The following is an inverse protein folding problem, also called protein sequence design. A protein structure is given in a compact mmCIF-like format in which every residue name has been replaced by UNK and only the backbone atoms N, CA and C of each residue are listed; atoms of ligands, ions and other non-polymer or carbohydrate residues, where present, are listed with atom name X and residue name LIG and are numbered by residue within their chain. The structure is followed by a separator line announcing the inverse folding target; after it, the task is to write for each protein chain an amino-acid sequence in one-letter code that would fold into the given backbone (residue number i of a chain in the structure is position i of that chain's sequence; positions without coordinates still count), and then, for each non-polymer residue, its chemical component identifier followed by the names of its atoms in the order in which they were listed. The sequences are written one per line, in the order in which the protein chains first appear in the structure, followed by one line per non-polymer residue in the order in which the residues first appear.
data_IF_510568119486
#
_entry.id   IF_510568119486
#
_cell.length_a   1.000
_cell.length_b   1.000
_cell.length_c   1.000
_cell.angle_alpha   90.00
_cell.angle_beta   90.00
_cell.angle_gamma   90.00
#
_symmetry.space_group_name_H-M   'P 1'
#
loop_
_entity.id
_entity.type
_entity.pdbx_description
1 polymer ?
#
# COMPACT_ATOMS: atom_id res chain seq x y z
N UNK A 1 -24.72 -6.69 3.00
CA UNK A 1 -24.18 -5.69 2.45
C UNK A 1 -23.58 -6.21 1.26
N UNK A 2 -24.02 -5.91 -0.12
CA UNK A 2 -23.85 -6.46 -1.12
C UNK A 2 -21.98 -6.15 -1.77
N UNK A 3 -21.34 -6.92 -1.75
CA UNK A 3 -19.93 -6.53 -2.10
C UNK A 3 -20.01 -5.35 -2.72
N UNK A 4 -19.26 -4.09 -2.18
CA UNK A 4 -18.65 -3.20 -3.96
C UNK A 4 -18.14 -3.45 -5.17
N UNK A 5 -18.80 -3.41 -6.26
CA UNK A 5 -18.74 -4.02 -7.64
C UNK A 5 -17.07 -4.00 -7.61
N UNK A 6 -16.44 -4.84 -7.98
CA UNK A 6 -14.94 -5.23 -8.25
C UNK A 6 -14.70 -4.18 -9.74
N UNK A 7 -14.42 -3.37 -9.57
CA UNK A 7 -14.29 -1.85 -10.95
C UNK A 7 -13.07 -2.77 -11.68
N UNK A 8 -12.83 -2.04 -12.71
CA UNK A 8 -11.39 -2.78 -13.79
C UNK A 8 -9.74 -2.23 -13.10
N UNK A 9 -9.77 -1.94 -11.48
CA UNK A 9 -8.71 -1.54 -11.30
C UNK A 9 -7.34 -2.18 -11.81
N UNK A 10 -7.58 -3.47 -11.96
CA UNK A 10 -6.24 -4.26 -12.57
C UNK A 10 -5.76 -3.52 -13.82
N UNK A 11 -5.61 -2.61 -14.32
CA UNK A 11 -5.29 -1.80 -15.56
C UNK A 11 -4.42 -0.86 -14.40
N UNK A 12 -4.40 -0.11 -13.54
CA UNK A 12 -3.92 0.35 -13.21
C UNK A 12 -2.80 0.10 -12.37
N UNK A 13 -3.02 -0.83 -11.44
CA UNK A 13 -2.07 -1.79 -10.85
C UNK A 13 -0.93 -2.54 -11.62
N UNK A 14 -1.37 -3.21 -13.22
CA UNK A 14 -0.65 -3.29 -14.22
C UNK A 14 0.28 -2.52 -14.66
N UNK A 15 -0.18 -1.01 -14.80
CA UNK A 15 0.81 -0.40 -15.85
C UNK A 15 1.57 0.70 -14.98
N UNK A 16 1.72 0.53 -13.37
CA UNK A 16 2.49 1.00 -12.04
C UNK A 16 3.40 0.43 -12.39
N UNK A 17 2.93 -1.21 -12.11
CA UNK A 17 4.37 -2.46 -12.22
C UNK A 17 4.92 -2.18 -13.60
N UNK A 18 4.48 -2.08 -15.11
CA UNK A 18 5.42 -1.97 -15.75
C UNK A 18 6.01 -0.72 -15.96
N UNK A 19 5.36 0.36 -15.71
CA UNK A 19 6.39 1.49 -15.49
C UNK A 19 7.78 1.46 -14.15
N UNK A 20 7.24 0.58 -13.30
CA UNK A 20 8.04 0.25 -12.66
C UNK A 20 9.51 -0.30 -12.98
N UNK A 21 9.22 -1.40 -13.63
CA UNK A 21 10.19 -2.08 -14.03
C UNK A 21 10.67 -1.46 -15.62
N UNK A 22 10.41 -0.52 -16.20
CA UNK A 22 10.88 0.12 -16.82
C UNK A 22 12.07 1.25 -16.20
N UNK A 23 11.31 1.54 -15.49
CA UNK A 23 11.88 2.72 -14.33
C UNK A 23 13.30 2.27 -13.81
N UNK A 24 13.31 1.14 -13.46
CA UNK A 24 14.48 0.45 -12.69
C UNK A 24 15.40 -0.21 -13.56
N UNK A 25 15.19 -0.88 -15.09
CA UNK A 25 15.99 -1.11 -15.68
C UNK A 25 16.68 0.11 -16.38
N UNK A 26 16.21 1.27 -16.21
CA UNK A 26 16.85 2.52 -16.46
C UNK A 26 18.24 2.88 -15.68
N UNK A 27 17.88 2.28 -14.98
CA UNK A 27 19.18 1.95 -13.73
C UNK A 27 20.53 1.29 -13.60
N UNK A 28 19.95 0.22 -15.00
CA UNK A 28 20.81 -0.80 -15.61
C UNK A 28 20.97 -1.89 -14.26
N UNK A 29 20.33 -2.25 -13.60
CA UNK A 29 19.81 -2.73 -12.56
C UNK A 29 21.23 -2.96 -11.13
N UNK A 30 21.48 -1.56 -11.11
CA UNK A 30 21.98 -1.12 -10.05
C UNK A 30 20.80 -0.77 -8.80
N UNK A 31 20.01 -0.68 -8.74
CA UNK A 31 18.87 -0.62 -8.00
C UNK A 31 18.88 -2.25 -6.88
N UNK A 32 18.60 -2.02 -5.55
CA UNK A 32 18.38 -3.08 -4.75
C UNK A 32 16.84 -4.13 -5.19
N UNK A 33 16.29 -2.66 -5.17
CA UNK A 33 14.74 -2.94 -5.74
C UNK A 33 14.26 -4.33 -6.18
N UNK A 34 13.79 -5.35 -5.87
CA UNK A 34 13.67 -6.07 -6.64
C UNK A 34 13.07 -7.37 -5.83
N UNK A 35 12.01 -8.54 -6.15
CA UNK A 35 11.36 -9.42 -5.87
C UNK A 35 12.43 -10.24 -4.85
N UNK A 36 12.20 -10.34 -3.58
CA UNK A 36 12.57 -10.66 -2.85
C UNK A 36 13.65 -9.66 -1.82
N UNK A 37 13.61 -8.26 -1.94
CA UNK A 37 13.80 -7.15 -1.41
C UNK A 37 12.55 -7.24 -0.79
N UNK A 38 12.63 -6.92 1.15
CA UNK A 38 11.88 -6.46 1.82
C UNK A 38 12.04 -5.20 2.91
N UNK A 39 12.85 -4.70 2.36
CA UNK A 39 12.88 -3.36 3.26
C UNK A 39 11.80 -2.62 3.20
N UNK A 40 11.02 -2.65 2.26
CA UNK A 40 9.54 -1.70 2.46
C UNK A 40 8.63 -2.65 2.93
N UNK A 41 8.24 -3.67 3.23
CA UNK A 41 7.36 -4.66 3.39
C UNK A 41 7.82 -4.54 5.00
N UNK A 42 8.53 -3.59 6.29
CA UNK A 42 8.40 -3.77 7.26
C UNK A 42 8.03 -2.01 7.91
N UNK A 43 7.06 -1.68 8.41
CA UNK A 43 6.16 -0.77 8.82
C UNK A 43 5.17 -0.33 8.60
N UNK A 44 4.32 0.73 9.19
CA UNK A 44 2.57 1.01 8.51
C UNK A 44 2.70 2.32 7.81
N UNK A 45 1.96 1.83 6.84
CA UNK A 45 2.14 3.42 6.02
C UNK A 45 0.22 3.27 5.35
N UNK A 46 -0.02 4.58 5.11
CA UNK A 46 -1.33 4.49 4.56
C UNK A 46 -1.40 3.74 3.25
N UNK A 47 -2.53 3.25 2.51
CA UNK A 47 -2.99 2.15 1.41
C UNK A 47 -4.44 2.84 1.27
N UNK A 48 -4.74 2.84 -0.30
CA UNK A 48 -6.06 3.24 -0.72
C UNK A 48 -7.23 2.01 -0.39
N UNK A 49 -8.27 2.60 -0.77
CA UNK A 49 -9.11 1.70 -1.27
C UNK A 49 -9.25 1.01 -2.20
N UNK A 50 -8.47 1.51 -3.14
CA UNK A 50 -8.30 1.00 -4.63
C UNK A 50 -7.41 -0.30 -3.75
N UNK A 51 -5.91 -0.28 -3.54
CA UNK A 51 -5.34 -0.97 -2.73
C UNK A 51 -5.79 -2.55 -1.83
N UNK A 52 -6.67 -1.73 -0.77
CA UNK A 52 -7.38 -2.75 -0.62
C UNK A 52 -8.25 -3.78 -1.13
N UNK A 53 -9.06 -3.13 -2.82
CA UNK A 53 -9.81 -3.68 -3.03
C UNK A 53 -8.95 -4.79 -3.77
N UNK A 54 -7.73 -4.21 -4.05
CA UNK A 54 -6.41 -5.36 -5.21
C UNK A 54 -6.32 -6.69 -3.74
N UNK A 55 -5.99 -5.92 -2.63
CA UNK A 55 -5.47 -7.00 -1.73
C UNK A 55 -6.62 -8.22 -1.60
N UNK A 56 -7.37 -7.75 -1.57
CA UNK A 56 -8.53 -8.54 -0.86
C UNK A 56 -8.91 -9.69 -1.99
N UNK A 57 -8.85 -9.32 -3.89
CA UNK A 57 -8.76 -9.99 -5.12
C UNK A 57 -7.67 -10.91 -4.80
N UNK A 58 -6.15 -10.58 -4.73
CA UNK A 58 -5.28 -11.61 -4.21
C UNK A 58 -5.66 -12.46 -2.83
N UNK A 59 -6.27 -12.13 -1.71
CA UNK A 59 -6.40 -12.98 -0.80
C UNK A 59 -7.59 -14.23 -0.95
N UNK A 60 -8.65 -13.76 -1.64
CA UNK A 60 -9.88 -14.55 -2.43
C UNK A 60 -8.81 -15.59 -3.60
N UNK A 61 -7.80 -15.64 -4.32
CA UNK A 61 -6.74 -16.08 -5.14
C UNK A 61 -5.81 -17.22 -4.29
N UNK A 62 -5.68 -16.89 -3.41
CA UNK A 62 -4.93 -17.57 -2.21
C UNK A 62 -5.65 -19.27 -1.74
N UNK A 63 -4.39 -20.02 -1.51
CA UNK A 63 -4.84 -20.97 -0.49
C UNK A 63 -5.50 -20.45 0.24
N UNK A 64 -6.88 -21.30 1.30
CA UNK A 64 -7.44 -21.07 2.06
C UNK A 64 -5.97 -20.94 3.54
N UNK A 65 -5.14 -21.77 3.66
CA UNK A 65 -4.49 -21.94 4.82
C UNK A 65 -3.67 -20.07 4.21
N UNK A 66 -3.14 -20.15 3.51
CA UNK A 66 -2.38 -18.74 3.27
C UNK A 66 -2.69 -17.47 3.87
N UNK A 67 -3.83 -17.19 2.91
CA UNK A 67 -4.98 -16.45 3.01
C UNK A 67 -5.00 -16.01 4.80
N UNK A 68 -5.53 -17.75 5.48
CA UNK A 68 -5.44 -17.47 6.87
C UNK A 68 -4.59 -16.62 7.45
N UNK A 69 -3.40 -17.20 7.11
CA UNK A 69 -2.18 -16.51 8.18
C UNK A 69 -2.10 -15.39 7.72
N UNK A 70 -2.20 -14.64 6.58
CA UNK A 70 -2.27 -13.04 6.54
C UNK A 70 -3.52 -12.61 7.03
N UNK A 71 -4.81 -12.84 7.17
CA UNK A 71 -5.38 -12.55 7.77
C UNK A 71 -5.62 -12.36 9.64
N UNK A 72 -5.14 -13.37 9.86
CA UNK A 72 -4.79 -13.32 11.45
C UNK A 72 -3.53 -12.46 11.90
N UNK A 73 -2.70 -12.44 10.92
CA UNK A 73 -1.32 -11.73 11.13
C UNK A 73 -1.90 -10.22 11.14
N UNK A 74 -2.52 -9.96 10.21
CA UNK A 74 -3.18 -8.35 9.95
C UNK A 74 -4.02 -7.98 11.16
N UNK A 75 -5.23 -9.67 12.13
CA UNK A 75 -5.44 -8.95 12.94
C UNK A 75 -4.53 -8.60 14.12
N UNK A 76 -4.01 -9.05 14.34
CA UNK A 76 -2.81 -9.06 15.47
C UNK A 76 -2.44 -7.72 15.53
N UNK A 77 -1.74 -7.35 14.08
CA UNK A 77 -1.60 -5.63 13.64
C UNK A 77 -2.58 -5.27 14.16
N UNK A 78 -3.54 -4.99 13.70
CA UNK A 78 -4.85 -3.78 13.52
C UNK A 78 -5.33 -3.84 15.29
N UNK A 79 -5.25 -4.72 15.86
CA UNK A 79 -5.27 -4.95 17.14
C UNK A 79 -4.22 -4.30 18.29
N UNK A 80 -2.70 -4.55 17.89
CA UNK A 80 -1.87 -3.56 18.08
C UNK A 80 -1.97 -2.12 18.18
N UNK A 81 -2.48 -1.71 16.75
CA UNK A 81 -2.91 -0.32 16.35
C UNK A 81 -3.73 0.50 17.30
N UNK A 82 -5.09 -0.32 17.37
CA UNK A 82 -5.89 0.12 18.07
C UNK A 82 -5.98 0.24 19.59
N UNK A 83 -4.90 -0.22 20.45
CA UNK A 83 -4.40 -0.30 21.76
C UNK A 83 -3.39 1.31 21.30
N UNK A 84 -2.52 1.45 21.08
CA UNK A 84 -2.03 2.69 20.83
C UNK A 84 -2.72 4.23 20.06
N UNK A 85 -3.16 3.78 19.32
CA UNK A 85 -4.28 4.63 18.80
C UNK A 85 -6.16 4.77 18.92
N UNK A 86 -6.69 4.94 19.72
CA UNK A 86 -7.72 4.03 19.93
C UNK A 86 -9.09 4.67 18.80
N UNK A 87 -8.54 6.28 18.16
CA UNK A 87 -9.34 6.12 16.85
C UNK A 87 -9.19 5.34 16.02
N UNK A 88 -8.48 4.73 15.68
CA UNK A 88 -8.56 3.79 14.63
C UNK A 88 -9.69 1.98 15.10
N UNK A 89 -10.61 2.71 16.04
CA UNK A 89 -11.30 1.33 16.65
C UNK A 89 -13.08 2.04 16.00
N UNK A 90 -12.58 3.61 16.14
CA UNK A 90 -13.87 4.43 15.59
C UNK A 90 -13.88 4.51 14.30
N UNK A 91 -12.65 4.94 13.56
CA UNK A 91 -12.97 5.21 12.39
C UNK A 91 -11.21 4.59 11.62
N UNK A 92 -11.45 3.73 10.68
CA UNK A 92 -9.76 2.79 10.59
C UNK A 92 -9.41 3.53 9.21
N UNK A 93 -9.72 5.28 9.01
CA UNK A 93 -9.46 6.11 7.72
C UNK A 93 -8.77 7.09 8.41
N UNK A 94 -7.47 6.88 7.72
CA UNK A 94 -6.52 8.15 8.07
C UNK A 94 -6.49 9.44 7.23
N UNK A 95 -7.60 9.53 6.38
CA UNK A 95 -7.66 10.88 5.77
C UNK A 95 -7.63 12.29 6.19
N UNK A 96 -7.84 12.92 7.36
CA UNK A 96 -7.84 13.50 7.88
C UNK A 96 -6.58 13.89 9.01
N UNK A 97 -5.51 12.80 9.45
CA UNK A 97 -4.72 12.74 10.33
C UNK A 97 -3.07 13.89 9.52
N UNK A 98 -2.83 14.42 10.54
CA UNK A 98 -1.80 15.56 10.35
C UNK A 98 -0.48 14.92 10.23
N UNK A 99 0.06 15.36 9.41
CA UNK A 99 1.47 14.19 9.32
C UNK A 99 2.35 14.44 10.23
N UNK A 100 2.59 14.71 11.10
CA UNK A 100 3.24 14.61 12.34
C UNK A 100 2.34 13.43 13.56
N UNK A 101 1.40 13.39 13.43
CA UNK A 101 0.46 12.01 13.72
C UNK A 101 0.81 10.97 13.22
N UNK A 102 0.56 10.84 11.60
CA UNK A 102 1.24 9.74 11.17
C UNK A 102 2.78 9.79 11.03
N UNK A 103 3.64 10.46 11.57
CA UNK A 103 4.74 10.09 11.73
C UNK A 103 5.09 9.58 12.88
N UNK A 104 4.43 9.92 13.41
CA UNK A 104 4.89 9.35 15.26
C UNK A 104 4.50 8.06 15.10
N UNK A 105 3.08 7.16 14.60
CA UNK A 105 2.26 6.39 14.54
C UNK A 105 3.51 5.18 13.46
N UNK A 106 4.17 5.89 11.99
CA UNK A 106 5.06 4.99 11.04
C UNK A 106 6.15 4.79 12.44
N UNK A 107 6.87 5.69 12.99
CA UNK A 107 8.17 5.69 13.87
C UNK A 107 7.50 4.42 15.16
N UNK A 108 6.33 4.31 15.51
CA UNK A 108 6.10 3.47 16.74
C UNK A 108 6.25 2.12 16.25
N UNK A 109 5.74 1.75 14.92
CA UNK A 109 5.78 0.57 14.30
C UNK A 109 6.44 0.16 13.01
N UNK A 110 7.67 1.06 13.39
CA UNK A 110 8.67 0.87 11.91
C UNK A 110 9.19 -0.93 12.02
N UNK A 111 9.07 -1.47 12.83
CA UNK A 111 9.68 -2.78 13.25
C UNK A 111 8.20 -3.45 12.76
N UNK A 112 7.26 -3.64 12.31
CA UNK A 112 5.98 -4.05 12.10
C UNK A 112 6.19 -4.81 11.05
N UNK A 113 6.04 -6.22 10.32
CA UNK A 113 6.29 -6.82 9.06
C UNK A 113 4.88 -6.26 8.69
N UNK A 114 4.63 -6.31 7.31
CA UNK A 114 3.33 -6.51 5.87
C UNK A 114 3.12 -7.74 6.72
N UNK A 115 1.62 -8.06 6.53
CA UNK A 115 0.85 -8.86 6.80
C UNK A 115 1.23 -10.26 5.51
N UNK A 116 1.28 -9.84 4.75
CA UNK A 116 1.59 -10.54 3.38
C UNK A 116 3.56 -11.29 3.54
N UNK A 117 4.39 -10.61 4.19
CA UNK A 117 5.66 -10.92 4.65
C UNK A 117 5.39 -12.44 4.74
N UNK A 118 6.67 -13.31 3.93
CA UNK A 118 6.83 -14.55 4.00
C UNK A 118 8.29 -14.49 5.07
N UNK A 119 8.27 -16.02 5.83
CA UNK A 119 9.57 -15.83 6.68
C UNK A 119 11.15 -16.05 5.56
N UNK A 120 10.85 -16.27 4.62
CA UNK A 120 11.78 -16.23 3.46
C UNK A 120 11.75 -14.77 2.64
N UNK A 121 11.48 -13.49 3.32
CA UNK A 121 11.45 -12.22 2.87
C UNK A 121 10.44 -12.16 1.49
N UNK A 122 9.80 -13.61 1.06
CA UNK A 122 8.62 -13.12 -0.03
C UNK A 122 7.69 -12.16 0.16
N UNK A 123 6.92 -11.81 -0.36
CA UNK A 123 5.39 -11.40 -0.57
C UNK A 123 4.42 -12.34 -1.04
N UNK A 124 3.65 -12.67 0.10
CA UNK A 124 2.70 -13.81 -0.53
C UNK A 124 1.61 -13.68 -1.19
N UNK A 125 1.23 -11.98 -1.34
CA UNK A 125 0.55 -11.38 -2.56
C UNK A 125 1.41 -10.42 -3.47
N UNK A 126 2.37 -10.64 -3.87
CA UNK A 126 3.21 -10.14 -4.95
C UNK A 126 2.48 -9.70 -6.21
N UNK A 127 1.45 -10.25 -6.78
CA UNK A 127 0.82 -10.11 -7.66
C UNK A 127 -0.23 -8.63 -7.72
N UNK A 128 -0.31 -8.78 -6.48
CA UNK A 128 -1.41 -8.15 -5.43
C UNK A 128 -1.26 -6.77 -4.44
N UNK A 129 0.06 -6.52 -4.61
CA UNK A 129 0.48 -5.27 -4.32
C UNK A 129 0.10 -4.09 -4.11
N UNK A 130 0.04 -3.27 -3.23
CA UNK A 130 -0.33 -1.66 -3.22
C UNK A 130 0.40 -0.94 -4.07
N UNK A 131 -0.51 -0.01 -4.95
CA UNK A 131 0.18 0.64 -5.80
C UNK A 131 1.31 1.31 -5.15
N UNK A 132 1.78 1.92 -3.67
CA UNK A 132 2.22 2.45 -3.39
C UNK A 132 3.71 1.41 -3.53
N UNK A 133 3.16 -0.13 -2.78
CA UNK A 133 4.43 -1.51 -2.88
C UNK A 133 4.84 -1.32 -4.66
N UNK A 134 4.57 -0.81 -5.45
CA UNK A 134 4.60 -0.92 -6.65
C UNK A 134 5.74 -0.03 -7.47
N UNK A 135 5.32 1.16 -7.22
CA UNK A 135 6.31 2.43 -7.48
C UNK A 135 7.54 2.55 -6.43
N UNK A 136 7.19 1.87 -5.29
CA UNK A 136 8.26 2.40 -4.12
C UNK A 136 9.43 1.44 -4.57
N UNK A 137 10.84 2.17 -4.29
CA UNK A 137 12.01 2.05 -4.94
C UNK A 137 12.49 2.56 -6.20
N UNK A 138 12.15 3.63 -6.52
CA UNK A 138 12.65 4.47 -7.81
C UNK A 138 13.20 5.57 -7.05
N UNK A 139 14.28 5.88 -6.73
CA UNK A 139 14.73 7.22 -6.28
C UNK A 139 14.14 8.98 -6.70
N UNK A 140 13.63 9.59 -6.16
CA UNK A 140 13.12 11.03 -6.23
C UNK A 140 14.05 11.70 -6.87
N UNK A 141 13.91 12.14 -7.62
CA UNK A 141 14.54 13.47 -8.37
C UNK A 141 13.71 14.93 -8.78
N UNK A 142 14.00 15.53 -7.53
CA UNK A 142 13.52 17.26 -7.57
C UNK A 142 14.22 17.99 -8.80
N UNK A 143 14.95 17.23 -9.46
CA UNK A 143 15.64 18.39 -10.71
C UNK A 143 17.28 18.71 -10.12
N UNK A 144 17.24 19.07 -8.70
CA UNK A 144 18.79 19.20 -7.86
C UNK A 144 19.24 17.89 -7.62
N UNK A 145 18.41 17.38 -6.59
CA UNK A 145 19.51 16.20 -5.99
C UNK A 145 18.11 14.88 -6.38
N UNK A 146 19.17 13.82 -6.32
CA UNK A 146 18.23 12.63 -5.85
C UNK A 146 18.78 12.09 -4.99
N UNK A 147 17.56 11.24 -4.60
CA UNK A 147 17.47 11.18 -3.14
C UNK A 147 16.95 9.30 -3.08
N UNK A 148 17.99 8.51 -2.11
CA UNK A 148 16.91 6.89 -2.44
C UNK A 148 16.10 6.36 -1.85
N UNK A 149 15.06 6.00 -2.54
CA UNK A 149 13.75 5.51 -1.81
C UNK A 149 13.51 4.44 -0.33
N UNK A 150 14.38 4.36 0.17
CA UNK A 150 14.69 3.83 1.00
C UNK A 150 16.00 3.71 1.63
N UNK A 151 16.10 3.67 2.85
CA UNK A 151 17.28 2.89 3.90
C UNK A 151 18.20 1.85 3.21
N UNK A 152 17.98 0.57 2.33
CA UNK A 152 18.76 0.58 1.41
C UNK A 152 19.44 0.73 0.24
N UNK A 153 19.49 2.08 -0.36
CA UNK A 153 19.45 2.36 -1.39
C UNK A 153 20.84 3.48 -0.67
N UNK A 154 21.66 3.15 0.00
CA UNK A 154 22.89 3.67 0.37
C UNK A 154 23.94 4.56 -0.75
N UNK A 155 23.77 4.33 -1.91
CA UNK A 155 24.38 4.73 -3.00
C UNK A 155 22.80 5.01 -3.94
N UNK A 156 22.93 6.49 -4.66
CA UNK A 156 21.56 6.99 -5.37
C UNK A 156 22.76 7.02 -7.14
N UNK A 157 22.33 6.05 -7.92
CA UNK A 157 22.96 6.37 -9.12
C UNK A 157 23.23 7.56 -9.61
N UNK A 158 24.48 8.05 -10.22
CA UNK A 158 24.35 9.46 -11.08
C UNK A 158 23.23 9.52 -12.31
N UNK A 159 22.63 8.08 -12.56
CA UNK A 159 21.70 8.26 -13.68
C UNK A 159 20.51 8.74 -13.09
N UNK A 160 19.49 9.74 -14.28
CA UNK A 160 18.82 10.28 -14.33
C UNK A 160 17.34 9.63 -14.86
N UNK A 161 16.44 9.55 -14.43
CA UNK A 161 15.34 9.00 -15.49
C UNK A 161 15.31 9.98 -16.64
N UNK A 162 14.96 9.47 -17.64
CA UNK A 162 14.17 10.06 -18.80
C UNK A 162 12.74 11.27 -17.99
N UNK A 163 12.82 12.24 -18.77
CA UNK A 163 11.50 13.32 -18.62
C UNK A 163 10.18 12.35 -18.82
N UNK A 164 10.07 11.83 -19.95
CA UNK A 164 8.85 10.74 -20.31
C UNK A 164 8.41 9.81 -18.76
N UNK A 165 9.89 9.25 -18.36
CA UNK A 165 9.37 8.50 -17.03
C UNK A 165 9.14 8.58 -16.03
N UNK A 166 9.53 10.05 -15.81
CA UNK A 166 8.75 10.89 -14.49
C UNK A 166 7.47 11.68 -14.96
N UNK A 167 7.00 11.69 -16.03
CA UNK A 167 5.87 12.80 -16.52
C UNK A 167 5.01 10.92 -16.72
N UNK A 168 5.15 9.72 -16.66
CA UNK A 168 4.58 8.39 -16.48
C UNK A 168 3.84 8.55 -15.43
N UNK A 169 5.05 8.62 -14.29
CA UNK A 169 4.94 8.50 -12.59
C UNK A 169 3.51 9.50 -12.75
N UNK A 170 3.54 10.70 -12.98
CA UNK A 170 2.40 12.16 -12.59
C UNK A 170 1.08 11.89 -13.31
N UNK A 171 0.99 10.68 -13.95
CA UNK A 171 0.01 10.61 -15.12
C UNK A 171 -0.51 9.30 -14.35
N UNK A 172 0.21 8.77 -13.54
CA UNK A 172 -0.31 7.50 -12.91
C UNK A 172 -1.14 7.57 -11.45
N UNK A 173 -0.05 8.86 -11.04
CA UNK A 173 -0.80 9.43 -9.81
C UNK A 173 -2.19 9.95 -10.10
N UNK A 174 -2.39 10.21 -10.95
CA UNK A 174 -3.13 11.20 -12.33
C UNK A 174 -4.72 10.19 -12.04
N UNK A 175 -4.43 8.97 -12.82
CA UNK A 175 -4.81 7.82 -12.94
C UNK A 175 -5.74 7.48 -11.50
N UNK A 176 -4.85 6.94 -10.23
CA UNK A 176 -5.35 6.80 -9.20
C UNK A 176 -6.39 7.46 -8.32
N UNK A 177 -5.79 8.83 -8.44
CA UNK A 177 -6.84 9.77 -7.95
C UNK A 177 -8.49 10.13 -8.62
N UNK A 178 -8.57 10.23 -10.23
CA UNK A 178 -9.45 9.66 -10.99
C UNK A 178 -10.41 8.76 -10.40
N UNK A 179 -9.69 7.54 -10.27
CA UNK A 179 -10.28 6.41 -9.70
C UNK A 179 -11.04 6.45 -8.03
N UNK A 180 -10.42 6.96 -7.36
CA UNK A 180 -10.92 7.50 -6.12
C UNK A 180 -12.11 8.27 -6.27
N UNK A 181 -12.22 9.54 -6.89
CA UNK A 181 -12.43 10.76 -7.05
C UNK A 181 -14.32 10.15 -7.63
N UNK A 182 -13.76 8.62 -8.57
CA UNK A 182 -15.05 8.39 -9.11
C UNK A 182 -15.84 7.22 -8.03
N UNK A 183 -14.95 6.38 -7.47
CA UNK A 183 -15.45 5.73 -6.36
C UNK A 183 -16.14 6.41 -5.42
N UNK A 184 -15.86 7.62 -4.85
CA UNK A 184 -16.45 8.95 -3.79
C UNK A 184 -17.66 8.72 -4.55
N UNK A 185 -17.96 9.11 -5.42
CA UNK A 185 -18.87 9.53 -6.41
C UNK A 185 -20.09 8.49 -6.83
N UNK A 186 -19.74 7.47 -6.86
CA UNK A 186 -20.14 6.34 -7.09
C UNK A 186 -21.20 5.39 -5.76
N UNK A 187 -19.84 5.67 -4.47
CA UNK A 187 -20.89 4.58 -3.75
C UNK A 187 -20.39 5.85 -2.63
N UNK A 188 -20.83 5.94 -0.88
CA UNK A 188 -20.56 6.35 0.15
C UNK A 188 -19.74 5.75 0.70
N UNK A 189 -18.43 6.14 0.52
CA UNK A 189 -17.10 5.93 1.38
C UNK A 189 -16.97 6.97 2.18
N UNK A 190 -16.35 5.86 3.74
CA UNK A 190 -16.66 7.38 4.89
C UNK A 190 -15.02 7.95 4.84
N UNK A 191 -14.09 6.81 4.16
CA UNK A 191 -12.66 8.10 3.16
C UNK A 191 -11.79 6.70 2.19
N UNK A 192 -11.15 7.40 2.01
CA UNK A 192 -10.18 6.51 0.93
C UNK A 192 -9.12 5.74 1.31
N UNK A 193 -8.07 6.50 2.48
CA UNK A 193 -7.02 6.14 3.12
C UNK A 193 -6.81 5.23 4.52
N UNK A 194 -6.29 4.02 4.49
CA UNK A 194 -6.09 3.27 5.60
C UNK A 194 -4.83 2.59 5.86
N UNK A 195 -4.73 2.14 6.69
CA UNK A 195 -3.37 1.51 7.16
C UNK A 195 -2.91 0.51 6.59
N UNK A 196 -2.04 -0.56 5.98
CA UNK A 196 -1.65 -1.48 5.22
C UNK A 196 -2.33 -3.05 6.34
N UNK A 197 -2.43 -2.60 7.14
CA UNK A 197 -3.22 -4.56 8.08
C UNK A 197 -4.47 -4.28 7.79
N UNK A 198 -5.55 -3.04 7.71
CA UNK A 198 -6.74 -2.68 7.46
C UNK A 198 -6.85 -3.74 6.21
N UNK A 199 -6.63 -3.11 5.41
CA UNK A 199 -6.88 -4.25 4.08
C UNK A 199 -6.82 -5.14 3.49
N UNK A 200 -6.42 -6.06 4.71
CA UNK A 200 -6.28 -7.59 4.57
C UNK A 200 -7.56 -8.43 5.18
N UNK A 201 -8.07 -7.17 6.02
CA UNK A 201 -9.26 -7.66 6.61
C UNK A 201 -10.62 -7.53 5.55
N UNK A 202 -11.75 -8.64 6.25
CA UNK A 202 -12.90 -8.32 5.33
C UNK A 202 -13.52 -7.48 5.56
N UNK A 203 -13.79 -7.54 6.47
CA UNK A 203 -14.41 -6.16 7.86
C UNK A 203 -13.84 -5.13 8.37
N UNK A 204 -13.68 -3.73 8.09
CA UNK A 204 -13.41 -2.86 8.28
C UNK A 204 -14.00 -2.87 9.38
N UNK A 205 -13.88 -2.56 10.54
CA UNK A 205 -15.02 -2.05 11.71
C UNK A 205 -15.11 -0.73 11.58
N UNK A 206 -16.61 -0.86 11.28
CA UNK A 206 -17.84 0.58 11.17
C UNK A 206 -18.16 0.48 12.98
N UNK A 207 -17.42 1.08 13.81
CA UNK A 207 -18.72 1.55 14.91
C UNK A 207 -19.89 1.94 14.77
N UNK A 208 -21.07 1.24 14.39
CA UNK A 208 -21.93 1.33 14.80
C UNK A 208 -23.19 0.25 14.40
N UNK A 209 -22.84 -0.69 15.69
CA UNK A 209 -24.16 -1.96 15.19
C UNK A 209 -24.47 -1.74 16.83
N UNK A 210 -25.51 -0.36 16.50
CA UNK A 210 -26.86 -0.99 17.99
C UNK A 210 -27.20 -1.89 17.97
N UNK A 211 -27.14 -2.84 19.34
CA UNK A 211 -27.68 -3.97 19.23
C UNK A 211 -29.34 -3.89 19.40
N UNK A 212 -30.39 -3.75 18.79
CA UNK A 212 -31.49 -4.11 18.69
C UNK A 212 -31.82 -5.48 18.62
N UNK A 213 -31.96 -6.64 19.98
CA UNK A 213 -32.93 -7.24 20.88
C UNK A 213 -32.66 -8.16 21.52
#
# INVERSE_FOLDING_TARGET
MPGAPLLPSSTLFRTTSHWFERANASFLDSLPCRQGCFSCCIGVFPVTILDRQEIQRGLASCASKDRKRMQDNAREQVNQLSVIEPRLVTSPFVDQWLDDEMDRLTTRFDSLPCPALEPDGRCGLYEFRPLVCRSMGIPSDDGLTVTGACAVQTSVPLIRLSKTLRDEESVLSGMEAQQLANLRRAFDVQGEELLLPYAFLSKIVTGSGGDTS
#
